data_IF_133419600343
#
_entry.id   IF_133419600343
#
_cell.length_a   1.000
_cell.length_b   1.000
_cell.length_c   1.000
_cell.angle_alpha   90.00
_cell.angle_beta   90.00
_cell.angle_gamma   90.00
#
_symmetry.space_group_name_H-M   'P 1'
#
loop_
_entity.id
_entity.type
_entity.pdbx_description
1 polymer ?
#
# COMPACT_ATOMS: atom_id res chain seq x y z
N UNK A 1 -4.54 -19.65 3.38
CA UNK A 1 -5.23 -18.30 4.25
C UNK A 1 -6.73 -18.96 3.61
N UNK A 2 -8.43 -18.91 3.95
CA UNK A 2 -9.39 -19.22 3.33
C UNK A 2 -9.71 -18.12 3.10
N UNK A 3 -10.76 -18.16 2.16
CA UNK A 3 -11.53 -17.10 1.57
C UNK A 3 -12.34 -15.99 2.83
N UNK A 4 -12.64 -16.64 3.55
CA UNK A 4 -13.68 -15.56 4.86
C UNK A 4 -12.50 -14.86 5.57
N UNK A 5 -11.42 -15.43 5.83
CA UNK A 5 -10.13 -14.80 6.30
C UNK A 5 -9.90 -13.17 5.54
N UNK A 6 -9.39 -13.99 4.02
CA UNK A 6 -9.13 -13.06 2.90
C UNK A 6 -9.76 -11.53 3.02
N UNK A 7 -11.58 -12.19 2.99
CA UNK A 7 -12.78 -10.94 2.95
C UNK A 7 -12.98 -10.59 4.55
N UNK A 8 -12.33 -10.81 5.72
CA UNK A 8 -12.29 -10.49 7.04
C UNK A 8 -11.22 -8.83 7.12
N UNK A 9 -10.13 -9.36 6.11
CA UNK A 9 -8.41 -8.64 6.17
C UNK A 9 -9.16 -7.49 5.23
N UNK A 10 -9.86 -8.24 4.22
CA UNK A 10 -10.02 -6.59 3.07
C UNK A 10 -10.75 -5.59 3.79
N UNK A 11 -11.94 -6.21 4.61
CA UNK A 11 -12.89 -5.30 4.81
C UNK A 11 -12.08 -4.17 6.26
N UNK A 12 -11.36 -4.64 7.03
CA UNK A 12 -10.38 -4.25 8.20
C UNK A 12 -9.71 -3.14 7.38
N UNK A 13 -9.43 -3.77 6.25
CA UNK A 13 -8.39 -2.07 5.87
C UNK A 13 -8.91 -1.43 4.72
N UNK A 14 -10.41 -1.72 4.53
CA UNK A 14 -11.17 -1.00 3.85
C UNK A 14 -11.82 0.13 5.41
N UNK A 15 -12.09 -0.26 6.21
CA UNK A 15 -12.53 0.29 6.85
C UNK A 15 -11.34 2.42 6.81
N UNK A 16 -12.76 2.87 7.44
CA UNK A 16 -12.21 4.68 7.13
C UNK A 16 -11.64 5.41 8.30
N UNK A 17 -12.16 4.33 9.31
CA UNK A 17 -11.12 4.41 10.49
C UNK A 17 -9.52 4.00 11.15
N UNK A 18 -9.58 3.44 9.66
CA UNK A 18 -7.64 3.04 9.68
C UNK A 18 -6.70 4.40 10.14
N UNK A 19 -5.37 4.09 10.84
CA UNK A 19 -4.81 5.69 10.55
C UNK A 19 -4.15 6.10 9.70
N UNK A 20 -4.39 5.61 8.51
CA UNK A 20 -3.84 5.59 7.33
C UNK A 20 -4.03 7.26 6.58
N UNK A 21 -4.84 8.04 7.25
CA UNK A 21 -5.24 9.42 6.83
C UNK A 21 -6.11 9.83 5.66
N UNK A 22 -7.05 10.75 5.81
CA UNK A 22 -7.78 10.73 4.98
C UNK A 22 -7.28 11.45 3.27
N UNK A 23 -7.78 10.86 2.26
CA UNK A 23 -7.31 11.25 1.16
C UNK A 23 -7.66 12.67 0.89
N UNK A 24 -6.60 13.73 -0.55
CA UNK A 24 -6.43 14.65 -0.43
C UNK A 24 -7.00 15.38 -1.75
N UNK A 25 -8.29 14.70 -2.04
CA UNK A 25 -9.62 14.89 -2.82
C UNK A 25 -10.42 16.22 -2.73
N UNK A 26 -10.63 16.90 -0.98
CA UNK A 26 -10.69 17.56 -1.00
C UNK A 26 -11.12 19.08 -2.04
N UNK A 27 -9.62 19.29 -1.78
CA UNK A 27 -9.29 20.59 -2.33
C UNK A 27 -9.73 21.12 -3.70
N UNK A 28 -9.31 20.07 -4.75
CA UNK A 28 -9.49 19.23 -5.98
C UNK A 28 -11.09 19.79 -6.22
N UNK A 29 -11.59 19.23 -5.31
CA UNK A 29 -13.45 19.11 -5.96
C UNK A 29 -13.62 20.77 -5.59
N UNK A 30 -13.26 21.22 -4.30
CA UNK A 30 -13.62 22.46 -4.39
C UNK A 30 -13.11 23.71 -5.53
N UNK A 31 -12.11 23.47 -6.15
CA UNK A 31 -11.81 24.19 -7.39
C UNK A 31 -12.48 23.87 -8.40
N UNK A 32 -12.66 22.23 -8.88
CA UNK A 32 -13.61 22.35 -9.63
C UNK A 32 -15.36 22.77 -9.63
N UNK A 33 -15.81 22.73 -8.61
CA UNK A 33 -16.95 23.33 -8.26
C UNK A 33 -16.96 24.78 -8.03
N UNK A 34 -15.86 25.88 -7.57
CA UNK A 34 -15.40 27.06 -8.06
C UNK A 34 -15.62 27.78 -9.25
N UNK A 35 -14.71 26.98 -10.17
CA UNK A 35 -14.27 27.12 -11.28
C UNK A 35 -15.47 26.84 -12.57
N UNK A 36 -16.99 26.61 -12.16
CA UNK A 36 -18.48 26.32 -12.49
C UNK A 36 -18.14 24.94 -14.00
N UNK A 37 -16.76 24.17 -13.76
CA UNK A 37 -16.80 22.88 -14.57
C UNK A 37 -18.11 21.88 -14.43
N UNK A 38 -18.65 21.77 -12.97
CA UNK A 38 -19.60 21.38 -12.85
C UNK A 38 -21.10 21.86 -12.74
N UNK A 39 -22.04 21.64 -13.62
CA UNK A 39 -23.47 21.71 -13.00
C UNK A 39 -23.45 21.03 -11.77
N UNK A 40 -24.51 21.29 -10.23
CA UNK A 40 -24.35 20.52 -9.36
C UNK A 40 -23.97 19.03 -8.71
N UNK A 41 -23.55 18.70 -9.78
CA UNK A 41 -22.66 16.80 -9.40
C UNK A 41 -21.94 17.02 -9.70
N UNK A 42 -21.27 16.44 -8.22
CA UNK A 42 -19.16 16.21 -8.63
C UNK A 42 -19.62 14.68 -9.09
N UNK A 43 -20.26 14.03 -9.50
CA UNK A 43 -19.81 12.73 -9.80
C UNK A 43 -18.62 12.17 -10.80
N UNK A 44 -19.13 13.58 -12.19
CA UNK A 44 -18.08 13.41 -13.11
C UNK A 44 -16.65 13.47 -12.54
N UNK A 45 -16.35 14.78 -11.65
CA UNK A 45 -15.28 15.01 -10.71
C UNK A 45 -14.85 13.69 -10.54
N UNK A 46 -15.61 13.43 -9.17
CA UNK A 46 -15.14 12.14 -8.63
C UNK A 46 -14.70 10.79 -9.71
N UNK A 47 -15.20 9.99 -10.85
CA UNK A 47 -15.32 9.55 -11.53
C UNK A 47 -13.81 9.36 -12.11
N UNK A 48 -13.83 10.51 -12.75
CA UNK A 48 -12.41 10.55 -13.88
C UNK A 48 -11.32 11.24 -12.96
N UNK A 49 -10.93 11.69 -11.75
CA UNK A 49 -9.91 11.80 -10.26
C UNK A 49 -9.84 10.18 -10.21
N UNK A 50 -10.67 9.29 -9.60
CA UNK A 50 -10.54 7.63 -9.39
C UNK A 50 -9.81 7.32 -10.44
N UNK A 51 -10.57 7.46 -11.49
CA UNK A 51 -9.95 6.95 -12.86
C UNK A 51 -8.45 7.03 -13.27
N UNK A 52 -8.23 8.31 -13.06
CA UNK A 52 -6.83 8.91 -13.33
C UNK A 52 -6.09 8.54 -12.05
N UNK A 53 -5.86 8.74 -11.05
CA UNK A 53 -5.89 7.83 -9.20
C UNK A 53 -5.23 6.48 -9.74
N UNK A 54 -6.65 5.60 -10.04
CA UNK A 54 -6.28 4.05 -10.48
C UNK A 54 -5.34 3.74 -11.44
N UNK A 55 -5.18 4.57 -12.27
CA UNK A 55 -4.45 4.14 -13.58
C UNK A 55 -2.84 4.51 -13.23
N UNK A 56 -2.61 5.69 -12.58
CA UNK A 56 -0.93 5.90 -11.72
C UNK A 56 -0.55 5.38 -10.80
N UNK A 57 -1.89 4.66 -10.12
CA UNK A 57 -1.23 3.58 -8.86
C UNK A 57 -1.29 2.82 -8.45
N UNK A 58 -2.17 2.19 -9.28
CA UNK A 58 -2.85 0.27 -9.79
C UNK A 58 -1.09 -0.53 -10.56
N UNK A 59 -0.62 0.22 -11.39
CA UNK A 59 0.47 -0.49 -11.53
C UNK A 59 1.87 -0.71 -10.76
N UNK A 60 1.70 0.23 -9.97
CA UNK A 60 2.83 0.31 -8.71
C UNK A 60 2.18 -0.60 -7.50
N UNK A 61 1.42 -0.75 -7.16
CA UNK A 61 0.72 -1.99 -6.46
C UNK A 61 0.83 -2.89 -6.80
N UNK A 62 0.27 -3.61 -7.88
CA UNK A 62 0.48 -4.74 -8.61
C UNK A 62 2.17 -5.28 -8.48
N UNK A 63 2.94 -4.54 -9.34
CA UNK A 63 4.33 -4.61 -8.90
C UNK A 63 5.00 -4.88 -7.87
N UNK A 64 4.95 -3.83 -6.93
CA UNK A 64 5.03 -4.21 -5.52
C UNK A 64 4.57 -5.48 -4.76
N UNK A 65 3.31 -5.96 -4.52
CA UNK A 65 2.80 -7.04 -4.57
C UNK A 65 3.61 -7.99 -5.18
N UNK A 66 3.48 -8.31 -6.25
CA UNK A 66 4.72 -9.62 -6.92
C UNK A 66 6.06 -9.43 -6.89
N UNK A 67 6.36 -8.44 -6.13
CA UNK A 67 7.89 -8.37 -5.55
C UNK A 67 7.80 -9.10 -4.00
N UNK A 68 6.96 -8.65 -3.75
CA UNK A 68 7.18 -9.33 -2.18
C UNK A 68 6.44 -10.99 -2.27
N UNK A 69 5.60 -10.67 -3.21
CA UNK A 69 4.43 -12.26 -3.29
C UNK A 69 6.12 -13.48 -3.33
N UNK A 70 6.50 -13.04 -4.25
CA UNK A 70 8.00 -14.25 -4.63
C UNK A 70 8.64 -14.06 -3.99
N UNK A 71 9.22 -13.22 -3.24
CA UNK A 71 9.62 -13.33 -1.82
C UNK A 71 9.38 -13.90 -0.48
N UNK A 72 8.18 -13.89 -0.10
CA UNK A 72 7.37 -14.46 0.61
C UNK A 72 7.76 -16.29 0.21
N UNK A 73 7.40 -16.33 -0.78
CA UNK A 73 7.48 -18.15 -1.53
C UNK A 73 8.88 -18.54 -1.25
N UNK A 74 10.24 -17.84 -1.07
CA UNK A 74 11.19 -18.34 -0.89
C UNK A 74 10.88 -19.55 -0.04
N UNK A 75 12.21 -20.50 -0.29
CA UNK A 75 12.33 -21.30 0.46
C UNK A 75 13.15 -21.05 1.58
N UNK A 76 14.33 -20.53 1.18
CA UNK A 76 15.44 -20.03 2.01
C UNK A 76 15.38 -18.75 2.05
N UNK A 77 15.88 -18.45 3.44
CA UNK A 77 15.78 -17.36 4.40
C UNK A 77 17.15 -16.38 3.73
N UNK A 78 17.25 -15.40 2.40
CA UNK A 78 17.58 -14.79 2.03
C UNK A 78 17.49 -13.38 2.32
N UNK A 79 18.31 -12.59 2.58
CA UNK A 79 18.63 -10.94 2.79
C UNK A 79 17.45 -10.21 2.23
N UNK A 80 16.74 -9.19 2.22
CA UNK A 80 16.04 -9.25 1.39
C UNK A 80 16.70 -7.64 0.94
N UNK A 81 17.60 -7.48 0.18
CA UNK A 81 18.84 -6.52 -0.13
C UNK A 81 17.95 -6.44 -1.17
N UNK A 82 18.24 -6.92 -2.30
CA UNK A 82 17.64 -7.05 -3.80
C UNK A 82 15.91 -6.91 -3.21
N UNK A 83 15.28 -7.36 -2.93
CA UNK A 83 13.50 -7.14 -2.93
C UNK A 83 13.77 -5.22 -2.66
N UNK A 84 14.24 -4.88 -1.34
CA UNK A 84 14.45 -3.59 -1.07
C UNK A 84 14.80 -2.80 -2.15
N UNK A 85 15.92 -2.67 -3.02
CA UNK A 85 16.80 -2.30 -4.14
C UNK A 85 15.64 -2.59 -5.30
N UNK A 86 14.66 -3.31 -5.52
CA UNK A 86 13.66 -3.44 -6.78
C UNK A 86 12.24 -2.29 -6.11
N UNK A 87 12.18 -2.68 -4.86
CA UNK A 87 10.46 -1.92 -4.20
C UNK A 87 11.51 -0.15 -4.51
N UNK A 88 12.69 0.01 -3.96
CA UNK A 88 13.27 1.78 -4.01
C UNK A 88 13.48 2.08 -5.39
N UNK A 89 13.87 1.16 -6.42
CA UNK A 89 13.69 1.56 -8.00
C UNK A 89 11.95 1.93 -8.40
N UNK A 90 11.19 1.12 -7.73
CA UNK A 90 9.58 1.07 -8.65
C UNK A 90 9.42 2.54 -7.46
N UNK A 91 9.75 3.32 -6.33
CA UNK A 91 9.09 4.20 -5.82
C UNK A 91 9.63 5.58 -6.19
N UNK A 92 11.18 5.32 -6.97
CA UNK A 92 11.88 6.46 -7.05
C UNK A 92 10.38 6.66 -8.91
N UNK A 93 10.68 5.70 -9.48
CA UNK A 93 9.32 5.95 -10.68
C UNK A 93 8.12 6.66 -10.11
N UNK A 94 7.83 5.99 -9.39
CA UNK A 94 6.23 6.69 -8.73
C UNK A 94 6.45 7.98 -8.36
N UNK A 95 7.80 8.19 -7.46
CA UNK A 95 7.86 9.82 -6.93
C UNK A 95 8.14 10.80 -8.25
N UNK A 96 8.80 10.43 -9.48
CA UNK A 96 8.95 11.19 -10.69
C UNK A 96 7.92 11.32 -11.45
N UNK A 97 6.80 10.27 -11.58
CA UNK A 97 5.66 10.42 -12.54
C UNK A 97 4.56 11.38 -11.36
N UNK A 98 4.95 11.43 -9.78
CA UNK A 98 3.99 11.96 -8.92
C UNK A 98 4.00 14.06 -9.03
N UNK A 99 3.76 14.34 -9.55
CA UNK A 99 4.40 15.86 -10.31
C UNK A 99 3.68 16.87 -9.05
N UNK A 100 2.52 16.46 -8.56
CA UNK A 100 1.71 17.27 -7.36
C UNK A 100 2.37 16.75 -6.03
N UNK A 101 3.15 18.02 -5.64
CA UNK A 101 4.06 18.11 -4.15
C UNK A 101 2.71 17.34 -3.09
N UNK A 102 1.36 17.85 -3.22
CA UNK A 102 0.57 17.67 -2.18
C UNK A 102 0.16 16.55 -2.66
N UNK A 103 -0.04 15.45 -3.36
CA UNK A 103 -0.16 14.48 -3.71
C UNK A 103 0.65 13.20 -3.37
N UNK A 104 2.01 13.76 -3.09
CA UNK A 104 3.00 13.10 -3.45
C UNK A 104 3.50 13.07 -1.86
N UNK A 105 3.30 14.37 -1.19
CA UNK A 105 3.07 14.55 0.27
C UNK A 105 2.23 13.57 0.80
N UNK A 106 0.81 13.46 0.93
CA UNK A 106 0.04 12.82 1.41
C UNK A 106 0.23 10.78 1.29
N UNK A 107 0.99 10.61 -0.25
CA UNK A 107 0.85 9.32 -0.69
C UNK A 107 1.98 8.89 0.62
N UNK A 108 3.23 9.54 0.95
CA UNK A 108 4.41 9.28 1.67
C UNK A 108 4.08 9.19 3.21
N UNK A 109 2.98 9.75 3.57
CA UNK A 109 2.49 10.20 5.04
C UNK A 109 1.39 9.06 4.86
N UNK A 110 0.63 8.65 4.28
CA UNK A 110 -0.29 7.10 4.07
C UNK A 110 0.48 5.96 4.14
N UNK A 111 1.65 5.89 3.13
CA UNK A 111 2.96 4.72 2.87
C UNK A 111 3.35 4.08 4.51
N UNK A 112 4.25 5.90 5.18
CA UNK A 112 4.27 5.13 6.57
C UNK A 112 3.67 4.79 7.50
N UNK A 113 2.19 5.46 7.44
CA UNK A 113 1.32 4.56 8.20
C UNK A 113 1.05 3.42 8.11
N UNK A 114 1.06 2.87 6.88
CA UNK A 114 1.06 1.96 6.73
C UNK A 114 1.78 0.67 6.79
N UNK A 115 3.25 1.11 6.71
CA UNK A 115 4.72 0.68 7.22
C UNK A 115 4.58 0.18 8.96
N UNK A 116 3.84 1.17 9.55
CA UNK A 116 3.56 0.99 10.99
C UNK A 116 2.76 0.48 11.43
N UNK A 117 1.68 0.46 10.86
CA UNK A 117 0.33 -0.20 10.96
C UNK A 117 0.63 -2.32 10.56
N UNK A 118 1.40 -2.44 10.00
CA UNK A 118 1.93 -4.05 9.53
C UNK A 118 3.11 -4.47 10.97
N UNK A 119 4.04 -3.16 11.02
CA UNK A 119 4.99 -3.27 12.28
C UNK A 119 4.27 -3.60 13.58
N UNK A 120 3.17 -3.34 14.09
CA UNK A 120 2.31 -3.04 15.31
C UNK A 120 1.16 -4.04 15.39
N UNK A 121 0.37 -3.93 14.19
CA UNK A 121 -1.70 -4.55 14.81
C UNK A 121 -1.32 -5.56 13.84
N UNK A 122 -1.31 -5.84 12.45
CA UNK A 122 -0.96 -7.33 11.49
C UNK A 122 0.62 -8.29 11.42
N UNK A 123 1.41 -7.51 12.37
CA UNK A 123 2.41 -8.65 12.81
C UNK A 123 1.83 -9.98 13.37
N UNK A 124 1.92 -10.84 13.82
CA UNK A 124 1.80 -12.38 14.98
C UNK A 124 2.08 -11.88 15.61
N UNK A 125 2.02 -11.57 17.12
CA UNK A 125 2.77 -11.48 18.41
C UNK A 125 3.65 -12.58 18.03
N UNK A 126 4.53 -12.39 18.70
CA UNK A 126 5.74 -13.51 19.21
C UNK A 126 5.44 -14.67 19.91
N UNK A 127 4.11 -14.51 20.41
CA UNK A 127 3.62 -15.39 21.39
C UNK A 127 2.41 -16.65 20.80
N UNK A 128 2.53 -15.96 19.38
CA UNK A 128 1.50 -16.58 19.01
C UNK A 128 2.01 -18.06 18.73
N UNK A 129 1.47 -18.86 18.82
CA UNK A 129 2.00 -20.22 18.43
C UNK A 129 1.52 -20.31 16.61
N UNK A 130 2.32 -19.97 15.58
CA UNK A 130 2.69 -20.37 14.58
C UNK A 130 3.33 -21.77 14.00
N UNK A 131 2.55 -22.21 12.86
CA UNK A 131 2.79 -23.21 12.02
C UNK A 131 4.72 -23.02 11.96
N UNK A 132 5.57 -23.98 11.58
CA UNK A 132 6.90 -23.79 11.33
C UNK A 132 7.35 -23.27 9.67
N UNK A 133 6.44 -23.45 9.24
CA UNK A 133 6.37 -22.40 8.00
C UNK A 133 6.10 -21.35 7.79
N UNK A 134 4.72 -20.80 8.59
CA UNK A 134 4.27 -19.84 8.91
C UNK A 134 5.00 -18.58 9.82
N UNK A 135 5.78 -19.38 10.94
CA UNK A 135 6.79 -18.74 11.54
C UNK A 135 7.93 -17.82 10.61
N UNK A 136 8.69 -19.20 9.90
CA UNK A 136 10.05 -18.49 8.85
C UNK A 136 9.26 -17.49 7.85
N UNK A 137 7.91 -17.28 6.98
CA UNK A 137 7.23 -16.53 6.61
C UNK A 137 7.01 -15.03 7.35
N UNK A 138 6.60 -15.02 8.75
CA UNK A 138 6.51 -14.07 9.35
C UNK A 138 8.12 -13.34 9.91
N UNK A 139 8.83 -14.35 10.14
CA UNK A 139 10.16 -13.69 10.41
C UNK A 139 10.93 -12.74 9.33
N UNK A 140 10.66 -13.51 7.99
CA UNK A 140 11.06 -13.05 6.87
C UNK A 140 10.59 -11.61 6.70
N UNK A 141 9.09 -11.36 6.88
CA UNK A 141 8.72 -10.02 6.02
C UNK A 141 8.77 -9.22 7.24
N UNK A 142 8.89 -9.66 8.88
CA UNK A 142 9.34 -8.71 9.27
C UNK A 142 10.66 -7.85 9.76
N UNK A 143 11.51 -8.92 9.35
CA UNK A 143 12.93 -8.19 8.62
C UNK A 143 12.80 -7.33 7.61
N UNK A 144 12.02 -7.39 6.34
CA UNK A 144 11.90 -6.96 5.29
C UNK A 144 11.31 -5.54 6.01
N UNK A 145 10.29 -5.27 6.55
CA UNK A 145 9.47 -4.25 6.76
C UNK A 145 10.26 -3.29 7.90
N UNK A 146 10.88 -4.47 8.45
CA UNK A 146 12.01 -3.31 9.34
C UNK A 146 13.05 -2.52 8.79
N UNK A 147 13.23 -3.23 8.00
CA UNK A 147 14.83 -2.60 7.27
C UNK A 147 13.79 -1.42 6.08
N UNK A 148 13.19 -1.96 5.48
CA UNK A 148 12.31 -0.91 4.57
C UNK A 148 11.81 0.64 4.88
N UNK A 149 11.08 0.27 6.57
CA UNK A 149 10.75 1.55 7.57
C UNK A 149 12.11 1.95 7.87
N UNK A 150 13.42 1.56 8.00
CA UNK A 150 14.50 2.54 8.20
C UNK A 150 14.64 2.44 7.40
N UNK A 151 15.25 2.60 5.87
CA UNK A 151 15.55 3.07 4.63
C UNK A 151 14.60 4.52 4.48
N UNK A 152 13.20 4.11 4.75
CA UNK A 152 11.89 5.88 5.04
C UNK A 152 12.74 6.50 5.97
N UNK A 153 13.04 5.99 6.94
CA UNK A 153 13.81 6.92 8.16
C UNK A 153 14.74 7.55 7.44
N UNK A 154 15.67 7.41 6.90
CA UNK A 154 16.90 7.61 6.47
C UNK A 154 17.01 7.98 4.91
N UNK A 155 15.69 8.65 4.93
CA UNK A 155 15.29 9.26 3.38
C UNK A 155 16.03 7.97 2.07
N UNK A 156 16.30 6.91 2.00
CA UNK A 156 17.08 6.19 1.08
C UNK A 156 15.61 6.19 0.84
N UNK A 157 14.98 5.86 0.54
CA UNK A 157 13.19 5.49 0.09
C UNK A 157 12.41 6.19 0.17
N UNK A 158 11.28 6.16 -0.48
CA UNK A 158 10.26 7.13 -0.26
C UNK A 158 9.14 6.90 0.64
N UNK A 159 9.01 5.55 0.53
CA UNK A 159 7.71 5.34 1.49
C UNK A 159 6.39 5.36 0.70
N UNK A 160 6.11 5.15 -0.22
CA UNK A 160 4.85 5.99 -1.32
C UNK A 160 3.43 4.80 -0.55
N UNK A 161 2.29 5.11 -0.78
CA UNK A 161 1.15 4.51 -0.66
C UNK A 161 1.18 3.07 -0.99
N UNK A 162 0.70 3.49 -2.87
CA UNK A 162 0.99 2.35 -3.70
C UNK A 162 1.88 1.12 -3.50
N UNK A 163 3.26 1.63 -3.18
CA UNK A 163 4.44 0.29 -3.41
C UNK A 163 4.12 -0.72 -2.07
N UNK A 164 4.30 0.38 -0.63
CA UNK A 164 3.66 0.35 0.74
C UNK A 164 1.94 -0.91 0.77
N UNK A 165 1.32 -0.69 0.08
CA UNK A 165 0.15 -1.14 0.28
C UNK A 165 0.33 -2.37 -0.72
N UNK A 166 0.62 -2.54 -2.23
CA UNK A 166 1.28 -3.55 -2.76
C UNK A 166 2.08 -4.60 -1.84
N UNK A 167 3.22 -4.57 -1.26
CA UNK A 167 3.88 -4.96 -0.35
C UNK A 167 3.07 -5.63 1.27
N UNK A 168 2.66 -4.46 1.89
CA UNK A 168 1.07 -5.09 3.03
C UNK A 168 0.88 -6.54 2.27
N UNK A 169 -0.37 -6.08 1.51
CA UNK A 169 -1.06 -7.22 0.78
C UNK A 169 -0.23 -8.46 0.74
N UNK A 170 0.35 -8.06 0.15
CA UNK A 170 1.60 -9.50 -0.07
C UNK A 170 1.94 -10.37 0.93
N UNK A 171 2.31 -9.59 1.36
CA UNK A 171 3.07 -9.70 3.23
C UNK A 171 1.75 -10.60 4.01
N UNK A 172 0.50 -10.14 3.63
CA UNK A 172 -0.61 -10.74 4.81
C UNK A 172 -0.64 -11.57 3.57
N UNK A 173 -0.51 -12.18 2.61
CA UNK A 173 -0.91 -13.67 2.04
C UNK A 173 -2.54 -13.15 1.21
N UNK A 174 -2.52 -12.08 0.50
CA UNK A 174 -3.72 -11.62 -0.59
C UNK A 174 -3.32 -12.06 -1.43
N UNK A 175 -4.15 -12.39 -2.28
CA UNK A 175 -4.28 -12.45 -3.51
C UNK A 175 -4.36 -10.99 -4.31
N UNK A 176 -3.17 -11.27 -5.40
CA UNK A 176 -3.58 -9.89 -6.28
C UNK A 176 -5.05 -9.49 -7.29
N UNK A 177 -5.90 -10.84 -7.02
CA UNK A 177 -7.09 -10.82 -7.30
C UNK A 177 -8.03 -10.27 -6.64
N UNK A 178 -7.97 -10.57 -5.86
CA UNK A 178 -9.05 -10.23 -4.49
C UNK A 178 -8.56 -8.67 -4.21
N UNK A 179 -7.45 -8.12 -4.06
CA UNK A 179 -7.06 -6.54 -4.61
C UNK A 179 -7.86 -5.80 -5.34
N UNK A 180 -7.55 -6.36 -6.66
CA UNK A 180 -8.83 -5.88 -7.66
C UNK A 180 -10.03 -5.52 -7.61
N UNK A 181 -10.89 -6.16 -6.64
CA UNK A 181 -12.23 -6.06 -6.21
C UNK A 181 -12.82 -5.11 -5.12
N UNK A 182 -11.14 -4.83 -4.06
CA UNK A 182 -11.37 -3.80 -3.26
C UNK A 182 -10.45 -2.32 -3.25
N UNK A 183 -9.52 -2.45 -3.83
CA UNK A 183 -8.53 -1.24 -4.57
C UNK A 183 -9.73 -0.10 -4.54
N UNK A 184 -11.09 0.06 -5.22
CA UNK A 184 -11.46 1.50 -5.51
C UNK A 184 -11.89 2.26 -3.93
N UNK A 185 -12.05 1.01 -2.71
CA UNK A 185 -13.06 1.57 -1.91
C UNK A 185 -11.69 1.72 -0.69
N UNK A 186 -10.83 1.27 -1.14
CA UNK A 186 -9.58 1.39 -0.07
C UNK A 186 -8.55 2.51 0.36
N UNK A 187 -8.89 3.41 -1.46
CA UNK A 187 -7.63 4.64 -2.04
C UNK A 187 -8.47 5.48 -1.96
N UNK A 188 -10.44 5.53 -1.88
CA UNK A 188 -10.81 6.72 -2.08
C UNK A 188 -11.31 7.18 -0.44
#
# INVERSE_FOLDING_TARGET
MNGDDETYILLLLSDSNLPTGAFVASSGLESYMKHGFGSNDPTTFIRDSMASYARSALPFVSDAHRLVSLYRELEANQAPSKLLSDIVTLEELYETMTLNHVARRASKSQGVALLTLYTKALSPPSSFPLEPDAKRVHERMSTFFAQFKTMVRREDAHGHLPTCWGALTAALGLTLGALSLYMPTIIS
#
